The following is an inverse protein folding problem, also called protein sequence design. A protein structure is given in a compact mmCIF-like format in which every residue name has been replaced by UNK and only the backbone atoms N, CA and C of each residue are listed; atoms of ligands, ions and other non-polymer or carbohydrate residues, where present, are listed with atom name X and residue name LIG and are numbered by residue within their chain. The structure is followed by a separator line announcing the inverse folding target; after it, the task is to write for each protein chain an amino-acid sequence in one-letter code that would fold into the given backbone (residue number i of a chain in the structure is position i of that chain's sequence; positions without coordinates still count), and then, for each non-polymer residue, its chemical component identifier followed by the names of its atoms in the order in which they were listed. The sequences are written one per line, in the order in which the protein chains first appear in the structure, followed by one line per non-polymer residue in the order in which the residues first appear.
data_IF_291180029041
#
_entry.id   IF_291180029041
#
_cell.length_a   1.000
_cell.length_b   1.000
_cell.length_c   1.000
_cell.angle_alpha   90.00
_cell.angle_beta   90.00
_cell.angle_gamma   90.00
#
_symmetry.space_group_name_H-M   'P 1'
#
loop_
_entity.id
_entity.type
_entity.pdbx_description
1 polymer ?
#
# COMPACT_ATOMS: atom_id res chain seq x y z
N UNK A 1 -11.54 6.68 -1.38
CA UNK A 1 -11.54 7.77 -2.72
C UNK A 1 -10.14 9.16 -2.11
N UNK A 2 -9.76 10.05 -2.94
CA UNK A 2 -8.71 10.48 -2.64
C UNK A 2 -9.11 11.37 -2.40
N UNK A 3 -10.68 11.81 -1.96
CA UNK A 3 -10.96 13.32 -1.39
C UNK A 3 -10.16 14.02 -0.66
N UNK A 4 -9.82 13.26 0.82
CA UNK A 4 -9.29 14.00 1.85
C UNK A 4 -7.53 14.47 1.55
N UNK A 5 -7.05 13.55 0.38
CA UNK A 5 -5.62 14.10 0.19
C UNK A 5 -5.56 15.26 -1.12
N UNK A 6 -6.70 15.41 -1.80
CA UNK A 6 -7.07 16.87 -2.68
C UNK A 6 -7.55 17.71 -1.84
N UNK A 7 -8.19 17.44 -1.16
CA UNK A 7 -8.76 18.70 -0.23
C UNK A 7 -7.58 19.96 0.03
N UNK A 8 -6.48 19.82 0.04
CA UNK A 8 -5.32 21.12 -0.07
C UNK A 8 -4.35 21.13 -0.99
N UNK A 9 -3.40 22.10 -1.30
CA UNK A 9 -2.35 22.43 -2.10
C UNK A 9 -2.44 22.26 -3.72
N UNK A 10 -1.28 21.49 -4.01
CA UNK A 10 -1.40 21.67 -5.52
C UNK A 10 -1.67 20.10 -5.93
N UNK A 11 -3.05 19.99 -6.54
CA UNK A 11 -3.36 18.95 -6.73
C UNK A 11 -3.06 17.64 -7.42
N UNK A 12 -2.02 18.28 -8.45
CA UNK A 12 -1.43 17.37 -9.69
C UNK A 12 -0.09 17.15 -9.14
N UNK A 13 0.64 17.80 -8.09
CA UNK A 13 1.99 17.30 -7.82
C UNK A 13 2.08 16.30 -6.91
N UNK A 14 0.44 16.71 -5.70
CA UNK A 14 -0.08 15.56 -5.04
C UNK A 14 -0.41 14.38 -5.61
N UNK A 15 -0.58 14.38 -6.58
CA UNK A 15 -1.43 12.88 -7.41
C UNK A 15 -0.20 12.47 -8.05
N UNK A 16 1.03 13.03 -8.25
CA UNK A 16 2.14 12.19 -9.13
C UNK A 16 3.14 11.91 -8.06
N UNK A 17 3.05 12.84 -6.77
CA UNK A 17 3.77 12.13 -5.78
C UNK A 17 3.36 10.54 -4.87
N UNK A 18 1.70 10.71 -5.20
CA UNK A 18 1.09 10.12 -4.60
C UNK A 18 1.46 8.51 -5.42
N UNK A 19 1.53 8.41 -6.83
CA UNK A 19 1.87 7.88 -7.97
C UNK A 19 2.71 6.98 -7.51
N UNK A 20 4.16 7.76 -7.78
CA UNK A 20 5.86 7.54 -7.57
C UNK A 20 6.03 6.91 -6.23
N UNK A 21 5.19 7.36 -4.60
CA UNK A 21 5.85 6.74 -3.74
C UNK A 21 4.90 4.92 -3.54
N UNK A 22 3.83 5.37 -4.00
CA UNK A 22 2.99 3.90 -3.72
C UNK A 22 3.54 2.84 -5.01
N UNK A 23 4.36 3.53 -5.97
CA UNK A 23 4.83 2.25 -7.14
C UNK A 23 6.27 1.99 -6.17
N UNK A 24 6.83 2.95 -6.03
CA UNK A 24 8.25 2.42 -5.45
C UNK A 24 7.64 1.26 -3.89
N UNK A 25 6.85 1.68 -3.28
CA UNK A 25 6.27 0.92 -1.87
C UNK A 25 6.04 -0.51 -2.36
N UNK A 26 4.85 -0.65 -3.78
CA UNK A 26 4.54 -1.72 -4.04
C UNK A 26 5.85 -2.47 -4.73
N UNK A 27 6.74 -2.13 -5.48
CA UNK A 27 8.34 -2.70 -5.55
C UNK A 27 8.68 -3.49 -4.25
N UNK A 28 8.98 -2.68 -3.24
CA UNK A 28 9.45 -3.03 -1.95
C UNK A 28 8.50 -4.05 -1.61
N UNK A 29 7.61 -4.05 -1.59
CA UNK A 29 6.55 -5.26 -0.78
C UNK A 29 6.98 -6.87 -1.89
N UNK A 30 6.93 -6.20 -3.11
CA UNK A 30 7.11 -7.75 -3.85
C UNK A 30 8.84 -8.20 -3.32
N UNK A 31 9.54 -7.52 -3.32
CA UNK A 31 11.25 -7.68 -2.96
C UNK A 31 10.80 -8.83 -2.22
N UNK A 32 10.49 -7.77 -0.88
CA UNK A 32 10.27 -8.94 0.59
C UNK A 32 9.62 -9.76 0.42
N UNK A 33 8.68 -9.93 -0.25
CA UNK A 33 7.20 -11.08 -0.29
C UNK A 33 7.74 -12.43 -0.97
N UNK A 34 8.85 -11.67 -2.07
CA UNK A 34 9.06 -12.83 -3.37
C UNK A 34 10.24 -13.58 -1.99
N UNK A 35 10.66 -13.29 -1.33
CA UNK A 35 11.82 -13.79 -0.01
C UNK A 35 11.25 -14.21 1.20
N UNK A 36 9.91 -14.38 1.30
CA UNK A 36 8.90 -14.28 2.73
C UNK A 36 9.36 -13.80 3.42
N UNK A 37 10.65 -12.37 3.36
CA UNK A 37 11.08 -11.76 4.51
C UNK A 37 9.95 -10.88 5.37
N UNK A 38 9.98 -11.60 6.40
CA UNK A 38 8.77 -11.27 7.70
C UNK A 38 8.97 -9.93 8.26
N UNK A 39 10.36 -10.26 8.25
CA UNK A 39 10.82 -8.64 8.89
C UNK A 39 10.85 -7.53 8.25
N UNK A 40 10.94 -7.55 7.06
CA UNK A 40 11.13 -6.51 6.09
C UNK A 40 9.28 -6.10 5.44
N UNK A 41 8.59 -7.51 5.20
CA UNK A 41 7.49 -7.06 5.63
C UNK A 41 6.86 -6.22 6.91
N UNK A 42 7.07 -6.60 7.87
CA UNK A 42 6.67 -5.53 8.87
C UNK A 42 7.03 -4.41 9.28
N UNK A 43 8.46 -3.96 8.32
CA UNK A 43 8.83 -2.67 8.20
C UNK A 43 8.25 -1.56 7.44
N UNK A 44 8.00 -2.56 6.41
CA UNK A 44 7.11 -2.04 5.17
C UNK A 44 5.70 -1.94 5.87
N UNK A 45 4.70 -2.64 6.36
CA UNK A 45 3.33 -2.30 7.11
C UNK A 45 3.10 -0.99 7.77
N UNK A 46 4.32 -1.00 8.85
CA UNK A 46 4.45 -0.23 9.51
C UNK A 46 4.59 1.42 8.76
N UNK A 47 5.76 1.16 7.53
CA UNK A 47 5.73 2.54 7.25
C UNK A 47 4.36 3.02 6.63
N UNK A 48 3.87 2.08 5.79
CA UNK A 48 2.73 2.39 5.15
C UNK A 48 1.18 2.99 5.94
N UNK A 49 1.34 2.16 7.02
CA UNK A 49 0.28 2.31 7.61
C UNK A 49 -0.48 3.98 7.76
N UNK A 50 0.51 4.60 8.18
CA UNK A 50 0.03 6.49 8.03
C UNK A 50 -0.41 6.93 7.09
N UNK A 51 0.27 6.95 5.58
CA UNK A 51 -0.05 7.69 4.45
C UNK A 51 -1.56 6.77 4.19
N UNK A 52 -1.25 5.19 3.51
CA UNK A 52 -2.43 4.66 3.77
C UNK A 52 -4.21 5.10 4.41
N UNK A 53 -3.88 5.34 5.67
CA UNK A 53 -5.12 5.32 6.70
C UNK A 53 -5.99 6.40 6.15
N UNK A 54 -4.77 8.15 5.87
CA UNK A 54 -5.39 9.34 4.88
C UNK A 54 -6.25 8.77 4.01
N UNK A 55 -6.17 8.39 3.55
CA UNK A 55 -6.91 7.34 2.09
C UNK A 55 -7.81 6.12 2.31
N UNK A 56 -8.35 5.94 3.38
CA UNK A 56 -8.88 5.16 4.11
C UNK A 56 -8.45 3.65 3.24
N UNK A 57 -7.10 3.42 3.14
CA UNK A 57 -6.88 2.24 2.06
C UNK A 57 -6.06 1.58 2.81
N UNK A 58 -5.84 1.36 4.37
CA UNK A 58 -4.78 0.85 4.95
C UNK A 58 -5.22 -0.65 5.33
N UNK A 59 -6.99 -1.04 5.83
CA UNK A 59 -7.09 -2.21 5.55
C UNK A 59 -6.58 -3.66 5.50
N UNK A 60 -5.59 -3.39 4.14
CA UNK A 60 -4.61 -5.02 3.95
C UNK A 60 -4.04 -4.79 4.29
N UNK A 61 -2.74 -3.67 4.92
CA UNK A 61 -1.36 -3.51 6.03
C UNK A 61 -2.39 -3.75 7.60
N UNK A 62 -3.32 -3.90 7.97
CA UNK A 62 -3.37 -4.63 8.97
C UNK A 62 -3.94 -6.22 9.21
N UNK A 63 -4.12 -6.32 7.85
CA UNK A 63 -4.28 -8.35 7.77
C UNK A 63 -2.87 -8.42 7.22
N UNK A 64 -2.13 -7.84 6.71
CA UNK A 64 -0.54 -8.53 6.92
C UNK A 64 -0.14 -8.38 8.06
N UNK A 65 0.19 -6.99 9.01
CA UNK A 65 0.40 -6.97 10.12
C UNK A 65 -0.09 -7.96 10.89
N UNK A 66 -1.05 -8.23 11.25
CA UNK A 66 -1.82 -9.20 11.70
C UNK A 66 -0.87 -10.37 11.79
N UNK A 67 -0.96 -11.19 10.82
CA UNK A 67 -0.05 -12.38 10.47
C UNK A 67 1.18 -12.54 10.66
N UNK A 68 1.57 -11.16 10.41
CA UNK A 68 3.30 -11.35 10.81
C UNK A 68 3.81 -11.56 12.29
N UNK A 69 2.43 -10.83 13.41
CA UNK A 69 2.81 -11.25 14.37
C UNK A 69 1.85 -12.22 15.31
N UNK A 70 1.97 -13.49 14.57
CA UNK A 70 1.55 -14.15 15.46
C UNK A 70 2.13 -15.53 15.49
N UNK A 71 2.06 -15.54 17.24
CA UNK A 71 2.95 -16.37 18.14
C UNK A 71 3.15 -17.78 17.08
N UNK A 72 1.84 -18.60 16.42
CA UNK A 72 1.77 -19.28 15.97
C UNK A 72 2.31 -19.00 14.23
N UNK A 73 3.17 -19.91 13.91
CA UNK A 73 3.39 -20.09 12.20
C UNK A 73 2.43 -19.95 11.19
N UNK A 74 2.09 -18.73 10.73
CA UNK A 74 1.18 -18.45 9.93
C UNK A 74 1.33 -18.85 8.70
N UNK A 75 1.04 -20.22 7.77
CA UNK A 75 1.45 -20.70 6.72
C UNK A 75 1.55 -19.89 5.63
N UNK A 76 2.57 -19.78 5.20
CA UNK A 76 3.50 -19.21 4.27
C UNK A 76 2.56 -18.47 2.89
N UNK A 77 1.20 -19.87 2.85
CA UNK A 77 0.43 -19.25 1.73
C UNK A 77 -0.41 -17.88 2.34
N UNK A 78 -1.14 -18.04 3.79
CA UNK A 78 -1.78 -16.64 4.10
C UNK A 78 -0.99 -15.60 4.06
N UNK A 79 0.38 -15.62 4.22
CA UNK A 79 0.88 -14.26 4.30
C UNK A 79 1.21 -14.00 2.67
N UNK A 80 1.27 -14.55 1.65
CA UNK A 80 1.16 -14.49 0.34
C UNK A 80 0.12 -14.01 0.25
N UNK A 81 -1.15 -14.47 0.12
CA UNK A 81 -2.53 -13.59 0.27
C UNK A 81 -2.54 -12.57 0.30
N UNK A 82 -2.03 -12.24 2.07
CA UNK A 82 -1.89 -10.94 2.47
C UNK A 82 -1.63 -10.23 1.73
N UNK A 83 0.03 -10.49 0.94
CA UNK A 83 1.05 -9.50 0.15
C UNK A 83 0.38 -9.24 -1.26
N UNK A 84 -0.26 -10.56 -1.94
CA UNK A 84 -1.20 -9.86 -3.13
C UNK A 84 -2.31 -8.91 -2.73
N UNK A 85 -3.28 -8.71 -1.55
CA UNK A 85 -4.00 -8.23 -1.28
C UNK A 85 -3.46 -6.24 -0.93
N UNK A 86 -2.56 -6.05 -0.64
CA UNK A 86 -1.71 -5.30 -0.33
C UNK A 86 -1.32 -4.78 -2.41
N UNK A 87 -0.64 -5.61 -2.78
CA UNK A 87 -0.36 -5.16 -4.26
C UNK A 87 -1.74 -4.45 -4.94
N UNK A 88 -2.61 -5.70 -4.64
CA UNK A 88 -3.74 -5.27 -5.80
C UNK A 88 -4.37 -3.56 -5.10
N UNK A 89 -4.46 -3.42 -3.75
CA UNK A 89 -4.78 -2.33 -3.18
C UNK A 89 -3.81 -0.81 -3.47
N UNK A 90 -2.58 -1.30 -3.55
CA UNK A 90 -1.33 0.01 -4.28
C UNK A 90 -1.34 0.07 -5.97
N UNK A 91 -1.95 -1.15 -6.80
CA UNK A 91 -2.32 -1.03 -7.81
C UNK A 91 -3.69 -0.08 -7.95
N UNK A 92 -4.82 -0.20 -7.12
CA UNK A 92 -6.13 0.70 -7.20
C UNK A 92 -5.79 1.98 -6.96
N UNK A 93 -4.87 2.11 -6.20
CA UNK A 93 -4.40 3.79 -5.50
C UNK A 93 -3.74 4.60 -6.79
N UNK A 94 -2.88 3.71 -7.40
CA UNK A 94 -2.39 4.16 -8.74
C UNK A 94 -3.27 4.36 -9.57
N UNK A 95 -3.59 3.67 -9.83
CA UNK A 95 -5.21 3.86 -10.75
C UNK A 95 -5.99 5.18 -10.56
N UNK A 96 -6.46 5.29 -9.61
CA UNK A 96 -7.23 6.01 -8.90
C UNK A 96 -6.67 7.74 -9.32
N UNK A 97 -5.40 7.65 -9.09
CA UNK A 97 -4.16 8.71 -8.98
C UNK A 97 -4.44 9.48 -10.84
N UNK A 98 -3.88 7.98 -10.85
CA UNK A 98 -4.27 8.47 -12.78
C UNK A 98 -5.37 8.86 -13.40
N UNK A 99 -6.35 8.10 -13.29
CA UNK A 99 -7.62 8.59 -13.61
C UNK A 99 -8.27 9.98 -13.44
N UNK A 100 -8.09 10.61 -11.55
CA UNK A 100 -8.16 11.79 -11.69
C UNK A 100 -7.41 12.68 -12.18
N UNK A 101 -6.31 12.33 -12.71
CA UNK A 101 -5.19 13.53 -13.42
C UNK A 101 -5.96 14.02 -14.64
N UNK A 102 -6.38 12.81 -15.34
CA UNK A 102 -7.15 12.63 -16.91
C UNK A 102 -7.93 13.46 -16.52
N UNK A 103 -8.93 13.27 -15.54
CA UNK A 103 -10.31 13.67 -15.66
C UNK A 103 -9.77 15.73 -14.79
N UNK A 104 -8.75 16.11 -15.43
CA UNK A 104 -8.59 17.43 -14.41
C UNK A 104 -7.33 18.48 -15.63
N UNK A 105 -6.88 17.09 -17.25
CA UNK A 105 -6.93 18.16 -18.25
C UNK A 105 -7.82 18.43 -19.42
#
# INVERSE_FOLDING_TARGET
DLTSLLAYGDKVAMLDKLITETEKDMQAIKEAGAMLDRKALDIQVHRLRSSWAVIRADKPLWELHRLLRMEENCADEEISKAIDAMLAMGNKIVGQAKTRKEDKQ
#
